data_IF_823422370815
#
_entry.id   IF_823422370815
#
_cell.length_a   1.000
_cell.length_b   1.000
_cell.length_c   1.000
_cell.angle_alpha   90.00
_cell.angle_beta   90.00
_cell.angle_gamma   90.00
#
_symmetry.space_group_name_H-M   'P 1'
#
loop_
_entity.id
_entity.type
_entity.pdbx_description
1 polymer ?
#
# COMPACT_ATOMS: atom_id res chain seq x y z
N UNK A 1 -52.92 -57.95 42.58
CA UNK A 1 -51.43 -58.22 42.50
C UNK A 1 -50.93 -58.00 41.54
N UNK A 2 -50.54 -57.08 41.66
CA UNK A 2 -49.16 -56.88 40.26
C UNK A 2 -48.07 -56.21 41.39
N UNK A 3 -46.99 -57.16 40.74
CA UNK A 3 -45.67 -57.00 41.20
C UNK A 3 -45.12 -55.74 40.50
N UNK A 4 -44.48 -54.96 41.32
CA UNK A 4 -43.54 -53.68 40.59
C UNK A 4 -42.42 -54.41 40.68
N UNK A 5 -41.99 -54.10 39.24
CA UNK A 5 -40.45 -54.09 39.30
C UNK A 5 -40.22 -52.58 38.56
N UNK A 6 -39.27 -52.18 39.83
CA UNK A 6 -38.79 -50.73 39.64
C UNK A 6 -36.99 -51.17 39.01
N UNK A 7 -36.87 -50.99 37.38
CA UNK A 7 -36.29 -49.91 36.65
C UNK A 7 -36.14 -48.51 36.43
N UNK A 8 -35.60 -47.95 37.53
CA UNK A 8 -35.41 -46.11 36.83
C UNK A 8 -34.34 -46.61 36.22
N UNK A 9 -34.38 -46.31 34.56
CA UNK A 9 -33.07 -45.50 33.62
C UNK A 9 -33.33 -44.35 33.86
N UNK A 10 -32.89 -43.08 34.56
CA UNK A 10 -32.64 -41.77 34.12
C UNK A 10 -31.77 -41.87 33.29
N UNK A 11 -31.60 -40.60 32.47
CA UNK A 11 -31.34 -40.43 31.07
C UNK A 11 -29.46 -40.71 31.52
N UNK A 12 -28.89 -41.17 31.01
CA UNK A 12 -27.25 -41.83 30.81
C UNK A 12 -26.71 -40.09 31.32
N UNK A 13 -25.42 -40.31 32.63
CA UNK A 13 -25.06 -39.39 33.27
C UNK A 13 -24.09 -38.97 32.30
N UNK A 14 -23.88 -37.75 31.68
CA UNK A 14 -22.74 -36.60 31.57
C UNK A 14 -21.64 -37.09 30.56
N UNK A 15 -21.94 -38.71 30.00
CA UNK A 15 -20.45 -38.93 28.76
C UNK A 15 -20.55 -37.65 27.93
N UNK A 16 -21.27 -36.96 27.91
CA UNK A 16 -20.87 -36.00 26.70
C UNK A 16 -19.91 -34.68 27.60
N UNK A 17 -19.99 -34.21 28.46
CA UNK A 17 -18.65 -33.83 29.12
C UNK A 17 -17.72 -34.60 29.38
N UNK A 18 -17.81 -35.97 29.47
CA UNK A 18 -16.44 -36.87 29.50
C UNK A 18 -16.14 -37.02 28.14
N UNK A 19 -17.06 -36.82 27.07
CA UNK A 19 -15.94 -36.67 25.74
C UNK A 19 -15.61 -35.44 25.30
N UNK A 20 -15.85 -34.27 25.86
CA UNK A 20 -15.71 -33.10 25.40
C UNK A 20 -14.27 -32.87 26.01
N UNK A 21 -14.15 -33.18 27.01
CA UNK A 21 -12.95 -33.38 28.11
C UNK A 21 -11.94 -33.96 27.74
N UNK A 22 -12.13 -35.10 27.24
CA UNK A 22 -10.90 -35.90 26.36
C UNK A 22 -10.56 -35.63 24.99
N UNK A 23 -11.52 -34.97 24.11
CA UNK A 23 -11.18 -34.09 23.03
C UNK A 23 -10.23 -32.67 23.40
N UNK A 24 -10.30 -32.52 24.44
CA UNK A 24 -9.54 -30.87 25.49
C UNK A 24 -7.97 -31.71 25.26
N UNK A 25 -8.26 -32.80 26.31
CA UNK A 25 -6.91 -33.30 26.47
C UNK A 25 -6.25 -33.85 25.50
N UNK A 26 -7.03 -34.34 24.73
CA UNK A 26 -6.34 -34.89 23.31
C UNK A 26 -5.44 -33.82 22.55
N UNK A 27 -6.51 -32.33 22.17
CA UNK A 27 -5.96 -31.37 21.52
C UNK A 27 -4.52 -30.91 22.46
N UNK A 28 -5.22 -31.10 23.80
CA UNK A 28 -4.01 -30.64 24.58
C UNK A 28 -2.31 -30.78 23.88
N UNK A 29 -2.45 -32.51 24.34
CA UNK A 29 -1.05 -33.07 24.44
C UNK A 29 -0.75 -33.37 23.10
N UNK A 30 -1.81 -33.11 21.83
CA UNK A 30 -1.37 -33.22 20.20
C UNK A 30 -0.55 -31.75 20.33
N UNK A 31 -0.86 -30.09 20.77
CA UNK A 31 -0.22 -29.05 20.83
C UNK A 31 0.99 -29.28 21.12
N UNK A 32 1.23 -29.92 22.78
CA UNK A 32 2.28 -30.13 23.39
C UNK A 32 3.76 -30.68 22.89
N UNK A 33 3.11 -31.67 21.86
CA UNK A 33 3.94 -32.64 21.11
C UNK A 33 4.32 -31.91 19.94
N UNK A 34 3.59 -31.16 19.15
CA UNK A 34 3.93 -29.78 18.45
C UNK A 34 4.85 -29.37 18.50
N UNK A 35 4.46 -28.27 19.81
CA UNK A 35 5.61 -27.42 20.80
C UNK A 35 7.07 -28.03 20.60
N UNK A 36 7.01 -29.09 21.62
CA UNK A 36 7.92 -29.72 21.79
C UNK A 36 8.88 -30.02 21.11
N UNK A 37 8.79 -30.56 20.09
CA UNK A 37 8.93 -31.34 18.43
C UNK A 37 9.82 -29.89 18.26
N UNK A 38 8.78 -28.94 17.87
CA UNK A 38 9.36 -27.80 17.41
C UNK A 38 10.29 -26.89 17.84
N UNK A 39 10.35 -27.18 19.44
CA UNK A 39 11.22 -26.92 20.33
C UNK A 39 12.72 -27.19 20.16
N UNK A 40 12.66 -28.71 20.06
CA UNK A 40 13.88 -29.57 19.69
C UNK A 40 14.43 -28.87 18.29
N UNK A 41 13.91 -28.72 17.50
CA UNK A 41 14.61 -28.72 16.26
C UNK A 41 14.73 -26.85 16.39
N UNK A 42 14.77 -26.33 16.99
CA UNK A 42 15.38 -24.31 17.07
C UNK A 42 16.89 -24.79 17.79
N UNK A 43 16.32 -25.71 19.21
CA UNK A 43 17.55 -26.27 19.99
C UNK A 43 18.60 -26.12 19.23
N UNK A 44 18.32 -27.30 18.41
CA UNK A 44 19.28 -28.17 17.50
C UNK A 44 19.90 -27.04 16.48
N UNK A 45 18.84 -26.31 15.84
CA UNK A 45 19.69 -25.39 14.76
C UNK A 45 20.27 -24.48 15.53
N UNK A 46 19.94 -24.00 16.35
CA UNK A 46 20.78 -22.50 18.00
C UNK A 46 21.92 -22.72 17.90
N UNK A 47 22.37 -24.37 18.56
CA UNK A 47 23.29 -25.25 18.94
C UNK A 47 24.30 -24.99 17.10
N UNK A 48 23.66 -25.86 16.52
CA UNK A 48 24.64 -26.07 15.40
C UNK A 48 24.96 -24.61 14.79
N UNK A 49 24.20 -23.69 14.38
CA UNK A 49 23.97 -22.96 13.30
C UNK A 49 24.90 -21.41 14.37
N UNK A 50 24.21 -21.42 15.24
CA UNK A 50 24.37 -20.20 16.01
C UNK A 50 23.72 -18.43 15.22
N UNK A 51 24.67 -17.76 14.74
CA UNK A 51 24.13 -16.58 14.28
C UNK A 51 23.75 -16.66 12.91
N UNK A 52 24.05 -17.89 12.18
CA UNK A 52 23.82 -18.01 10.65
C UNK A 52 21.95 -18.16 10.95
N UNK A 53 21.64 -19.23 12.07
CA UNK A 53 20.25 -19.38 11.74
C UNK A 53 19.57 -18.12 12.94
N UNK A 54 20.16 -17.70 13.83
CA UNK A 54 19.49 -16.97 14.73
C UNK A 54 19.17 -15.28 14.16
N UNK A 55 20.16 -15.15 13.09
CA UNK A 55 19.87 -13.69 12.09
C UNK A 55 19.12 -13.42 11.37
N UNK A 56 18.72 -14.39 10.24
CA UNK A 56 17.12 -14.81 9.70
C UNK A 56 15.97 -14.81 10.43
N UNK A 57 15.97 -15.43 11.62
CA UNK A 57 14.60 -15.25 12.48
C UNK A 57 14.36 -14.39 13.02
N UNK A 58 15.71 -13.21 13.63
CA UNK A 58 15.62 -11.86 14.14
C UNK A 58 15.02 -11.16 13.18
N UNK A 59 15.55 -11.48 12.26
CA UNK A 59 14.74 -10.08 10.57
C UNK A 59 13.62 -10.70 10.69
N UNK A 60 12.91 -12.07 10.16
CA UNK A 60 11.76 -12.28 10.37
C UNK A 60 10.82 -11.80 11.16
N UNK A 61 11.08 -12.15 12.76
CA UNK A 61 10.40 -11.57 13.75
C UNK A 61 9.98 -10.22 13.31
N UNK A 62 11.59 -9.28 13.66
CA UNK A 62 11.16 -7.82 13.69
C UNK A 62 10.09 -7.29 12.09
N UNK A 63 10.26 -7.87 11.01
CA UNK A 63 9.41 -7.59 9.74
C UNK A 63 8.28 -8.00 10.17
N UNK A 64 7.90 -9.64 10.72
CA UNK A 64 6.70 -9.52 11.25
C UNK A 64 5.65 -8.19 12.04
N UNK A 65 6.76 -7.97 13.01
CA UNK A 65 5.59 -7.19 14.33
C UNK A 65 5.61 -5.75 13.76
N UNK A 66 6.43 -5.48 12.82
CA UNK A 66 6.83 -4.20 12.08
C UNK A 66 5.61 -4.11 11.30
N UNK A 67 5.47 -4.79 9.96
CA UNK A 67 4.73 -5.27 8.89
C UNK A 67 3.17 -5.10 9.44
N UNK A 68 3.13 -6.46 10.38
CA UNK A 68 1.59 -6.49 10.35
C UNK A 68 0.97 -5.41 11.39
N UNK A 69 1.78 -4.67 12.43
CA UNK A 69 1.31 -3.57 13.28
C UNK A 69 0.68 -2.30 12.07
N UNK A 70 1.83 -2.23 10.63
CA UNK A 70 1.06 -1.61 10.16
C UNK A 70 0.15 -1.75 9.43
N UNK A 71 -0.26 -2.76 8.90
CA UNK A 71 -1.12 -3.62 8.58
C UNK A 71 -2.36 -3.76 9.21
N UNK A 72 -2.42 -3.77 10.54
CA UNK A 72 -3.64 -4.40 10.64
C UNK A 72 -3.91 -3.55 12.25
N UNK A 73 -3.10 -2.54 12.93
CA UNK A 73 -3.32 -1.91 14.34
C UNK A 73 -3.92 -0.66 13.29
N UNK A 74 -5.67 -0.91 14.04
CA UNK A 74 -6.67 0.31 13.97
C UNK A 74 -5.97 1.34 14.76
N UNK A 75 -5.85 2.53 14.70
CA UNK A 75 -5.74 3.98 15.23
C UNK A 75 -6.79 4.65 15.65
N UNK A 76 -8.11 4.00 14.83
CA UNK A 76 -9.16 4.90 14.84
C UNK A 76 -9.75 4.64 16.25
N UNK A 77 -9.17 5.18 17.55
CA UNK A 77 -9.83 4.97 18.81
C UNK A 77 -10.78 5.80 19.30
N UNK A 78 -11.30 6.88 18.59
CA UNK A 78 -12.27 7.58 18.70
C UNK A 78 -14.05 6.08 18.17
N UNK A 79 -13.76 5.74 17.15
CA UNK A 79 -14.92 4.58 16.86
C UNK A 79 -14.76 3.05 17.64
N UNK A 80 -13.41 2.84 17.83
CA UNK A 80 -12.83 1.92 18.46
C UNK A 80 -13.73 0.04 17.71
N UNK A 81 -13.76 0.09 16.63
CA UNK A 81 -14.96 -0.65 15.77
C UNK A 81 -13.96 -1.32 15.41
N UNK A 82 -14.11 -2.72 15.33
CA UNK A 82 -13.78 -3.96 14.72
C UNK A 82 -14.69 -4.88 14.52
N UNK A 83 -14.60 -5.57 13.18
CA UNK A 83 -15.14 -5.91 11.98
C UNK A 83 -15.44 -7.60 13.07
N UNK A 84 -14.50 -7.90 13.21
CA UNK A 84 -14.57 -9.26 13.53
C UNK A 84 -15.42 -9.64 15.07
N UNK A 85 -15.19 -8.57 15.83
CA UNK A 85 -15.82 -8.76 17.16
C UNK A 85 -17.33 -8.09 16.41
N UNK A 86 -17.54 -7.21 16.15
CA UNK A 86 -18.94 -7.18 15.64
C UNK A 86 -19.46 -7.97 15.46
N UNK A 87 -19.02 -9.35 14.17
CA UNK A 87 -19.60 -10.14 13.97
C UNK A 87 -19.81 -11.33 14.65
N UNK A 88 -18.72 -11.35 15.63
CA UNK A 88 -19.15 -12.30 16.74
C UNK A 88 -20.58 -11.96 17.80
N UNK A 89 -20.70 -10.56 17.99
CA UNK A 89 -21.37 -9.86 18.51
C UNK A 89 -22.91 -10.40 18.48
N UNK A 90 -22.68 -10.49 16.65
CA UNK A 90 -24.05 -10.31 15.83
C UNK A 90 -24.54 -11.98 15.89
N UNK A 91 -23.35 -13.00 15.91
CA UNK A 91 -23.54 -14.11 15.57
C UNK A 91 -23.80 -14.99 17.01
N UNK A 92 -23.57 -14.14 17.76
CA UNK A 92 -23.80 -14.80 19.69
C UNK A 92 -25.49 -13.65 19.82
N UNK A 93 -25.70 -12.89 19.47
CA UNK A 93 -27.46 -12.24 19.36
C UNK A 93 -27.98 -13.38 18.31
N UNK A 94 -27.38 -13.51 17.05
CA UNK A 94 -28.49 -14.51 16.35
C UNK A 94 -28.73 -15.70 16.92
N UNK A 95 -27.66 -16.61 17.52
CA UNK A 95 -28.08 -17.96 18.08
C UNK A 95 -28.89 -17.73 19.70
N UNK A 96 -29.01 -16.63 20.12
CA UNK A 96 -29.94 -16.45 21.65
C UNK A 96 -31.14 -15.60 20.88
N UNK A 97 -31.67 -16.13 19.63
CA UNK A 97 -33.05 -15.50 19.06
C UNK A 97 -33.85 -16.45 19.15
N UNK A 98 -35.11 -15.42 20.09
CA UNK A 98 -36.55 -16.50 19.68
C UNK A 98 -37.22 -15.96 19.40
N UNK A 99 -37.76 -17.29 17.92
CA UNK A 99 -38.18 -17.65 16.26
C UNK A 99 -39.21 -16.39 16.29
N UNK A 100 -40.14 -15.33 17.44
CA UNK A 100 -40.62 -14.25 16.65
C UNK A 100 -40.28 -13.10 16.92
N UNK A 101 -39.06 -13.12 17.11
CA UNK A 101 -38.38 -11.53 16.96
C UNK A 101 -38.20 -11.52 15.43
N UNK A 102 -38.28 -10.19 14.66
CA UNK A 102 -37.82 -10.00 13.72
C UNK A 102 -35.99 -9.58 13.85
N UNK A 103 -35.59 -10.27 12.33
CA UNK A 103 -34.48 -10.15 12.28
C UNK A 103 -33.16 -8.67 12.19
N UNK A 104 -34.48 -7.45 12.02
CA UNK A 104 -33.60 -6.13 12.07
C UNK A 104 -33.92 -6.01 13.30
N UNK A 105 -34.31 -6.35 14.24
CA UNK A 105 -33.90 -6.24 15.96
C UNK A 105 -32.91 -6.69 16.21
N UNK A 106 -31.99 -7.42 15.63
CA UNK A 106 -31.08 -8.14 16.21
C UNK A 106 -29.48 -8.14 15.91
N UNK A 107 -29.98 -7.35 14.38
CA UNK A 107 -28.78 -6.68 13.85
C UNK A 107 -28.67 -5.25 14.01
N UNK A 108 -27.77 -5.00 15.04
CA UNK A 108 -27.00 -3.86 15.22
C UNK A 108 -26.66 -3.05 14.06
N UNK A 109 -26.58 -1.68 13.49
CA UNK A 109 -25.60 -0.85 12.76
C UNK A 109 -24.13 -0.92 13.50
N UNK A 110 -22.93 -1.49 12.73
CA UNK A 110 -21.81 -1.14 12.39
C UNK A 110 -21.36 0.12 12.94
N UNK A 111 -22.22 0.68 12.58
CA UNK A 111 -21.65 2.54 12.75
C UNK A 111 -21.64 2.69 14.71
N UNK A 112 -22.66 1.60 15.03
CA UNK A 112 -22.73 2.23 16.54
C UNK A 112 -22.04 1.23 17.61
N UNK A 113 -21.42 0.26 16.67
CA UNK A 113 -20.86 -0.60 17.58
C UNK A 113 -19.28 -0.33 17.81
N UNK A 114 -19.78 -0.18 19.39
CA UNK A 114 -17.84 0.17 20.00
C UNK A 114 -17.62 -0.80 20.86
N UNK A 115 -16.30 -1.40 20.94
CA UNK A 115 -15.02 -2.40 22.23
C UNK A 115 -15.59 -0.71 22.99
N UNK A 116 -14.80 -1.58 24.19
CA UNK A 116 -14.15 -0.90 25.07
C UNK A 116 -13.11 -0.47 25.15
N UNK A 117 -12.32 0.23 25.58
CA UNK A 117 -10.91 0.53 25.43
C UNK A 117 -10.00 -0.14 25.62
N UNK A 118 -9.68 -0.78 26.77
CA UNK A 118 -8.58 -1.86 26.99
C UNK A 118 -9.23 -3.57 26.46
N UNK A 119 -10.45 -3.52 25.63
CA UNK A 119 -10.47 -4.39 24.79
C UNK A 119 -9.89 -4.03 23.32
N UNK A 120 -10.44 -2.91 23.11
CA UNK A 120 -9.60 -2.44 21.83
C UNK A 120 -8.39 -2.44 21.69
N UNK A 121 -7.44 -2.20 23.14
CA UNK A 121 -6.09 -2.46 22.86
C UNK A 121 -5.36 -3.51 23.07
N UNK A 122 -6.08 -4.16 23.39
CA UNK A 122 -5.31 -6.08 23.63
C UNK A 122 -6.02 -6.38 22.48
N UNK A 123 -6.82 -6.40 21.47
CA UNK A 123 -7.41 -6.79 20.39
C UNK A 123 -6.50 -6.52 19.15
N UNK A 124 -5.64 -4.79 19.40
CA UNK A 124 -4.88 -4.73 18.31
C UNK A 124 -3.86 -5.11 18.48
N UNK A 125 -2.85 -5.34 20.06
CA UNK A 125 -1.81 -6.48 20.13
C UNK A 125 -1.95 -8.11 20.10
N UNK A 126 -3.07 -8.14 19.92
CA UNK A 126 -3.68 -9.58 19.77
C UNK A 126 -3.45 -9.77 18.01
N UNK A 127 -4.08 -9.15 17.16
CA UNK A 127 -3.97 -9.45 15.58
C UNK A 127 -2.37 -9.35 15.31
N UNK A 128 -1.20 -8.63 16.09
CA UNK A 128 0.17 -8.66 15.59
C UNK A 128 0.96 -10.30 15.93
N UNK A 129 0.46 -10.55 17.10
CA UNK A 129 0.24 -12.04 17.70
C UNK A 129 0.04 -13.03 16.86
N UNK A 130 -1.20 -12.85 16.50
CA UNK A 130 -2.18 -13.90 15.96
C UNK A 130 -1.93 -13.97 14.24
N UNK A 131 -1.39 -12.51 13.44
CA UNK A 131 -1.81 -12.78 11.94
C UNK A 131 0.29 -12.31 11.61
N UNK A 132 0.70 -11.93 12.53
CA UNK A 132 2.44 -11.60 12.47
C UNK A 132 3.37 -12.78 11.54
N UNK A 133 3.04 -14.14 11.82
CA UNK A 133 3.48 -14.71 10.30
C UNK A 133 3.11 -14.46 9.24
N UNK A 134 2.20 -13.84 8.77
CA UNK A 134 1.59 -13.95 7.08
C UNK A 134 2.26 -12.79 7.16
N UNK A 135 3.22 -11.78 7.62
CA UNK A 135 3.97 -10.42 7.24
C UNK A 135 5.67 -11.19 7.66
N UNK A 136 5.82 -12.40 7.22
CA UNK A 136 7.40 -12.44 7.34
C UNK A 136 8.17 -11.90 6.26
N UNK A 137 8.94 -11.17 6.10
CA UNK A 137 9.58 -10.72 5.24
C UNK A 137 11.23 -10.19 5.63
N UNK A 138 12.49 -11.48 5.45
CA UNK A 138 13.47 -11.57 5.80
C UNK A 138 13.69 -10.25 5.41
N UNK A 139 14.01 -10.05 3.94
CA UNK A 139 14.57 -9.08 3.45
C UNK A 139 14.54 -7.40 3.93
N UNK A 140 13.02 -7.31 4.51
CA UNK A 140 12.66 -6.35 5.01
C UNK A 140 12.91 -6.08 6.22
N UNK A 141 13.15 -7.22 6.99
CA UNK A 141 13.38 -7.37 8.50
C UNK A 141 15.05 -6.88 8.46
N UNK A 142 15.77 -7.26 7.46
CA UNK A 142 17.73 -7.41 7.41
C UNK A 142 17.49 -5.74 6.58
N UNK A 143 17.06 -4.97 5.80
CA UNK A 143 17.10 -3.82 5.30
C UNK A 143 16.43 -2.65 6.72
N UNK A 144 15.37 -2.97 7.61
CA UNK A 144 15.32 -1.96 8.70
C UNK A 144 15.96 -1.72 9.29
N UNK A 145 16.69 -3.53 10.27
CA UNK A 145 18.00 -3.63 10.95
C UNK A 145 19.23 -2.66 10.40
N UNK A 146 19.33 -3.14 9.15
CA UNK A 146 20.80 -2.28 8.53
C UNK A 146 20.48 -0.49 8.64
N UNK A 147 19.16 0.01 8.66
CA UNK A 147 18.82 1.37 9.02
C UNK A 147 18.90 1.62 10.32
N UNK A 148 18.02 1.06 11.16
CA UNK A 148 18.21 1.35 12.30
C UNK A 148 19.88 1.36 13.10
N UNK A 149 20.97 0.94 12.48
CA UNK A 149 22.18 0.22 13.15
C UNK A 149 22.64 1.95 12.53
N UNK A 150 21.89 2.84 11.56
CA UNK A 150 22.89 3.90 11.39
C UNK A 150 23.23 3.84 10.14
N UNK A 151 23.15 2.82 8.96
CA UNK A 151 23.47 3.22 7.72
C UNK A 151 22.40 3.86 6.89
N UNK A 152 22.86 4.28 5.92
CA UNK A 152 21.91 4.55 4.63
C UNK A 152 21.54 3.72 3.78
N UNK A 153 20.70 3.26 3.15
CA UNK A 153 19.62 2.81 1.86
C UNK A 153 19.21 3.48 0.80
N UNK A 154 19.40 5.32 0.98
CA UNK A 154 19.01 5.87 0.20
C UNK A 154 17.70 6.68 0.45
N UNK A 155 16.96 6.27 1.55
CA UNK A 155 15.60 6.64 1.48
C UNK A 155 15.15 8.15 1.87
N UNK A 156 16.36 8.80 2.28
CA UNK A 156 16.65 10.38 2.12
C UNK A 156 16.47 10.71 0.35
N UNK A 157 16.76 9.94 -0.56
CA UNK A 157 16.10 10.34 -1.54
C UNK A 157 15.09 9.92 -2.17
N UNK A 158 14.03 9.20 -1.29
CA UNK A 158 12.88 9.02 -1.86
C UNK A 158 12.06 10.43 -2.36
N UNK A 159 11.99 11.00 -2.38
CA UNK A 159 11.10 12.70 -2.41
C UNK A 159 11.78 12.94 -3.76
N UNK A 160 12.86 12.94 -4.24
CA UNK A 160 13.48 13.09 -5.29
C UNK A 160 12.72 12.15 -6.66
N UNK A 161 12.39 10.79 -6.27
CA UNK A 161 11.78 9.56 -7.27
C UNK A 161 10.32 10.59 -7.67
N UNK A 162 9.73 10.70 -6.48
CA UNK A 162 8.21 11.63 -7.08
C UNK A 162 8.52 12.69 -8.30
N UNK A 163 9.44 13.44 -8.28
CA UNK A 163 9.77 14.15 -9.46
C UNK A 163 9.97 13.50 -10.99
N UNK A 164 10.95 12.24 -10.99
CA UNK A 164 11.05 12.09 -12.28
C UNK A 164 10.28 11.70 -13.19
N UNK A 165 9.04 11.81 -13.21
CA UNK A 165 8.08 11.36 -14.23
C UNK A 165 8.19 12.78 -14.50
N UNK A 166 7.88 14.16 -13.83
CA UNK A 166 7.71 14.92 -14.42
C UNK A 166 8.93 15.92 -14.60
N UNK A 167 9.92 15.75 -14.48
CA UNK A 167 10.94 16.60 -14.38
C UNK A 167 12.18 16.00 -15.21
N UNK A 168 12.66 16.35 -15.90
CA UNK A 168 13.68 16.67 -16.78
C UNK A 168 15.42 15.81 -16.14
N UNK A 169 15.91 15.11 -15.59
CA UNK A 169 17.17 15.07 -14.97
C UNK A 169 17.97 15.67 -16.05
N UNK A 170 18.57 16.77 -15.63
CA UNK A 170 19.89 17.32 -16.09
C UNK A 170 21.21 16.22 -16.00
N UNK A 171 22.12 15.93 -16.91
CA UNK A 171 22.32 14.84 -16.87
C UNK A 171 22.66 13.58 -16.48
N UNK A 172 23.37 13.09 -15.77
CA UNK A 172 23.29 11.49 -15.36
C UNK A 172 22.65 11.49 -13.65
N UNK A 173 22.09 12.95 -13.18
CA UNK A 173 21.66 12.71 -12.12
C UNK A 173 20.59 12.21 -11.45
N UNK A 174 19.81 11.70 -12.34
CA UNK A 174 18.79 11.01 -12.76
C UNK A 174 18.91 9.75 -12.54
N UNK A 175 19.93 8.93 -13.56
CA UNK A 175 20.55 7.82 -12.72
C UNK A 175 20.85 7.16 -11.73
N UNK A 176 22.08 8.28 -11.31
CA UNK A 176 23.05 8.17 -9.94
C UNK A 176 21.78 7.98 -8.91
N UNK A 177 20.38 9.29 -8.85
CA UNK A 177 19.56 9.28 -7.88
C UNK A 177 18.48 8.14 -7.49
N UNK A 178 18.52 7.35 -9.20
CA UNK A 178 17.85 5.62 -8.86
C UNK A 178 18.59 4.42 -8.43
N UNK A 179 19.97 4.36 -8.37
CA UNK A 179 21.20 3.86 -8.22
C UNK A 179 21.16 3.80 -7.02
N UNK A 180 21.15 4.79 -6.22
CA UNK A 180 20.97 5.07 -4.78
C UNK A 180 19.92 4.13 -3.87
N UNK A 181 18.78 4.34 -4.80
CA UNK A 181 17.54 4.39 -4.14
C UNK A 181 17.61 2.92 -4.57
N UNK A 182 18.32 1.85 -5.20
CA UNK A 182 18.08 0.71 -5.38
C UNK A 182 17.64 -0.95 -3.99
N UNK A 183 18.73 0.04 -3.04
CA UNK A 183 18.46 -0.84 -2.24
C UNK A 183 16.95 -0.69 -1.34
N UNK A 184 16.79 0.61 -0.91
CA UNK A 184 15.41 1.05 -0.54
C UNK A 184 14.45 0.42 -1.37
N UNK A 185 13.95 0.80 -2.52
CA UNK A 185 13.09 0.53 -3.96
C UNK A 185 12.85 -0.84 -3.53
N UNK A 186 13.75 -2.01 -3.50
CA UNK A 186 14.27 -3.33 -3.35
C UNK A 186 13.50 -3.75 -1.98
N UNK A 187 14.31 -2.94 -0.63
CA UNK A 187 14.15 -3.82 0.67
C UNK A 187 12.86 -3.11 1.19
N UNK A 188 12.71 -1.99 1.40
CA UNK A 188 11.77 -1.60 2.40
C UNK A 188 10.04 -0.93 1.45
N UNK A 189 10.95 -0.63 0.70
CA UNK A 189 9.35 -0.06 -0.58
C UNK A 189 8.21 -0.74 -0.82
N UNK A 190 8.44 -2.28 -1.72
CA UNK A 190 7.53 -2.87 -1.84
C UNK A 190 6.45 -3.45 -0.39
N UNK A 191 7.50 -4.21 0.13
CA UNK A 191 6.81 -4.75 1.83
C UNK A 191 6.06 -3.25 2.04
N UNK A 192 6.63 -2.16 2.51
CA UNK A 192 5.69 -1.02 2.81
C UNK A 192 4.33 -0.77 2.39
N UNK A 193 4.34 -0.81 1.07
CA UNK A 193 3.27 -0.45 0.38
C UNK A 193 2.22 -1.55 -0.15
N UNK A 194 2.93 -2.88 -0.01
CA UNK A 194 1.78 -4.30 0.46
C UNK A 194 0.86 -3.66 1.51
N UNK A 195 1.69 -3.67 2.63
CA UNK A 195 1.05 -3.77 4.02
C UNK A 195 0.32 -2.20 4.42
N UNK A 196 0.81 -1.08 3.76
CA UNK A 196 -0.32 0.41 3.14
C UNK A 196 -1.36 -0.33 2.49
N UNK A 197 -1.37 -0.75 1.90
CA UNK A 197 -2.31 -1.40 1.03
C UNK A 197 -3.39 -2.72 1.24
N UNK A 198 -3.06 -3.55 2.36
CA UNK A 198 -3.78 -4.28 3.05
C UNK A 198 -4.63 -3.58 3.85
N UNK A 199 -3.71 -2.52 4.47
CA UNK A 199 -4.62 -1.77 5.39
C UNK A 199 -5.69 -0.50 4.68
N UNK A 200 -5.48 -0.54 3.92
CA UNK A 200 -6.84 0.35 2.79
C UNK A 200 -7.73 -0.63 2.73
N UNK A 201 -7.36 -1.83 2.08
CA UNK A 201 -8.44 -2.92 1.39
C UNK A 201 -9.19 -2.96 3.19
N UNK A 202 -8.90 -3.61 4.25
CA UNK A 202 -8.96 -3.70 5.20
C UNK A 202 -9.97 -2.45 5.99
N UNK A 203 -9.78 -1.18 6.09
CA UNK A 203 -10.15 -0.55 7.05
C UNK A 203 -10.70 0.51 6.18
N UNK A 204 -10.57 0.55 4.83
CA UNK A 204 -11.33 1.68 4.13
C UNK A 204 -12.34 0.89 3.34
N UNK A 205 -11.60 -0.20 2.49
CA UNK A 205 -12.78 -1.10 2.26
C UNK A 205 -13.36 -1.83 2.47
N UNK A 206 -12.80 -2.95 3.33
CA UNK A 206 -13.91 -3.73 3.88
C UNK A 206 -14.98 -3.38 5.08
N UNK A 207 -14.29 -2.31 5.72
CA UNK A 207 -15.47 -1.73 7.13
C UNK A 207 -16.18 -0.71 6.81
N UNK A 208 -16.21 0.13 5.66
CA UNK A 208 -16.81 0.64 4.44
C UNK A 208 -18.04 -0.02 3.96
N UNK A 209 -17.66 -1.25 3.22
CA UNK A 209 -18.96 -1.68 2.77
C UNK A 209 -19.65 -2.78 4.11
N UNK A 210 -18.93 -3.49 4.84
CA UNK A 210 -19.94 -3.72 6.18
C UNK A 210 -20.78 -2.95 6.46
N UNK A 211 -20.35 -1.71 6.94
CA UNK A 211 -20.98 -0.61 7.25
C UNK A 211 -22.05 0.16 6.54
N UNK A 212 -21.88 -0.17 4.66
CA UNK A 212 -22.94 0.46 4.18
C UNK A 212 -24.10 -0.62 3.72
N UNK A 213 -23.57 -2.18 4.22
CA UNK A 213 -24.44 -3.34 4.10
C UNK A 213 -25.67 -3.75 5.56
N UNK A 214 -24.94 -3.19 6.32
CA UNK A 214 -25.42 -3.08 7.74
C UNK A 214 -26.41 -2.11 7.89
N UNK A 215 -25.96 -0.84 7.71
CA UNK A 215 -26.61 0.61 7.80
C UNK A 215 -28.20 0.76 6.84
N UNK A 216 -27.69 -0.22 5.73
CA UNK A 216 -28.85 -0.52 4.61
C UNK A 216 -29.80 -1.49 5.23
N UNK A 217 -29.71 -2.48 5.87
CA UNK A 217 -30.56 -3.65 6.54
C UNK A 217 -31.42 -2.74 7.60
N UNK A 218 -30.66 -2.09 8.24
CA UNK A 218 -31.21 -1.38 9.50
C UNK A 218 -31.90 -0.22 9.12
N UNK A 219 -31.83 0.83 8.20
CA UNK A 219 -32.97 1.26 7.76
C UNK A 219 -33.87 1.32 6.50
N UNK A 220 -33.42 0.00 5.85
CA UNK A 220 -34.55 -0.35 5.08
C UNK A 220 -35.39 -1.41 5.98
N UNK A 221 -35.68 -1.67 7.18
CA UNK A 221 -36.45 -2.31 8.16
C UNK A 221 -36.70 -0.74 8.91
N UNK A 222 -36.81 0.12 9.10
CA UNK A 222 -37.38 1.58 9.55
C UNK A 222 -38.04 1.84 8.48
N UNK A 223 -37.88 1.68 6.92
CA UNK A 223 -38.67 2.09 5.61
C UNK A 223 -37.75 3.05 5.13
N UNK A 224 -36.75 3.93 5.84
CA UNK A 224 -36.24 4.92 4.97
C UNK A 224 -35.14 4.63 4.57
N UNK A 225 -34.45 3.93 3.75
CA UNK A 225 -32.94 3.91 3.01
C UNK A 225 -32.60 4.88 1.86
N UNK A 226 -31.38 5.07 2.75
CA UNK A 226 -30.80 6.41 1.82
C UNK A 226 -29.50 5.98 0.95
N UNK A 227 -29.78 5.23 0.04
CA UNK A 227 -29.29 4.83 -1.11
C UNK A 227 -28.32 5.80 -1.84
N UNK A 228 -28.33 7.09 -1.70
CA UNK A 228 -27.42 7.92 -2.16
C UNK A 228 -25.69 7.94 -1.16
N UNK A 229 -26.43 8.01 0.18
CA UNK A 229 -25.12 7.54 1.17
C UNK A 229 -24.47 6.24 1.28
N UNK A 230 -25.27 5.30 0.59
CA UNK A 230 -24.76 4.11 0.23
C UNK A 230 -23.28 3.96 -1.13
N UNK A 231 -24.01 4.13 -2.03
CA UNK A 231 -23.43 4.59 -3.29
C UNK A 231 -22.39 5.64 -3.11
N UNK A 232 -22.30 6.73 -2.52
CA UNK A 232 -21.10 7.86 -2.62
C UNK A 232 -20.11 6.85 -1.54
N UNK A 233 -20.47 6.02 -0.73
CA UNK A 233 -19.90 6.03 0.75
C UNK A 233 -18.92 4.47 -0.56
N UNK A 234 -19.22 3.85 -1.34
CA UNK A 234 -18.78 2.96 -2.32
C UNK A 234 -17.62 3.77 -3.41
N UNK A 235 -18.39 4.47 -3.92
CA UNK A 235 -17.46 5.50 -4.70
C UNK A 235 -16.14 6.39 -4.12
N UNK A 236 -16.42 6.57 -2.72
CA UNK A 236 -15.02 6.73 -2.06
C UNK A 236 -14.57 5.57 -2.07
N UNK A 237 -14.38 4.72 -1.95
CA UNK A 237 -13.77 3.46 -1.61
C UNK A 237 -13.13 3.06 -2.85
N UNK A 238 -13.56 3.13 -3.95
CA UNK A 238 -13.51 3.03 -5.45
C UNK A 238 -12.31 4.00 -5.86
N UNK A 239 -12.42 5.28 -5.60
CA UNK A 239 -11.47 6.39 -5.87
C UNK A 239 -10.34 6.24 -4.43
N UNK A 240 -9.82 5.83 -3.84
CA UNK A 240 -9.30 6.16 -2.60
C UNK A 240 -8.10 4.23 -3.51
N UNK A 241 -8.99 3.69 -3.65
CA UNK A 241 -8.37 2.48 -4.68
C UNK A 241 -7.74 2.88 -5.72
N UNK A 242 -8.46 3.79 -6.99
CA UNK A 242 -7.50 4.44 -7.93
C UNK A 242 -6.45 5.15 -8.12
N UNK A 243 -6.84 6.03 -6.31
CA UNK A 243 -5.09 6.92 -5.95
C UNK A 243 -4.39 5.69 -5.68
N UNK A 244 -4.84 4.90 -4.79
CA UNK A 244 -3.80 4.24 -4.54
C UNK A 244 -3.22 3.50 -5.15
N UNK A 245 -3.73 3.02 -6.40
CA UNK A 245 -3.22 2.57 -7.65
C UNK A 245 -1.91 3.41 -8.34
N UNK A 246 -2.70 4.66 -8.42
CA UNK A 246 -1.76 5.60 -9.00
C UNK A 246 -0.28 6.57 -7.81
N UNK A 247 -0.34 6.07 -7.41
CA UNK A 247 0.67 6.11 -6.02
C UNK A 247 1.36 4.86 -6.41
N UNK A 248 1.22 3.97 -6.66
CA UNK A 248 1.96 2.90 -6.79
C UNK A 248 2.85 3.03 -8.14
N UNK A 249 2.15 3.23 -9.39
CA UNK A 249 3.07 3.75 -10.41
C UNK A 249 4.14 4.43 -10.48
N UNK A 250 4.16 5.02 -9.34
CA UNK A 250 5.48 5.82 -9.09
C UNK A 250 6.99 5.11 -9.17
N UNK A 251 6.61 3.41 -8.50
CA UNK A 251 7.62 2.70 -8.04
C UNK A 251 7.56 1.19 -9.47
N UNK A 252 7.05 1.60 -10.44
CA UNK A 252 7.38 0.92 -11.33
C UNK A 252 8.81 0.56 -12.37
N UNK A 253 9.09 -0.07 -12.86
CA UNK A 253 10.47 -0.78 -13.25
C UNK A 253 10.92 0.16 -14.22
N UNK A 254 9.93 1.00 -15.06
CA UNK A 254 10.07 1.34 -16.57
C UNK A 254 9.26 2.67 -16.27
N UNK A 255 10.25 3.64 -16.26
CA UNK A 255 9.11 5.14 -16.07
C UNK A 255 9.53 5.32 -17.68
N UNK A 256 8.59 6.05 -18.43
CA UNK A 256 9.29 6.09 -19.80
C UNK A 256 8.38 7.82 -20.34
N UNK A 257 8.26 8.59 -20.81
CA UNK A 257 7.73 9.68 -21.31
C UNK A 257 6.28 9.45 -21.31
N UNK A 258 5.59 8.49 -21.20
CA UNK A 258 3.91 8.34 -21.16
C UNK A 258 3.54 8.23 -19.15
N UNK A 259 4.89 7.89 -19.02
CA UNK A 259 4.05 7.58 -17.13
C UNK A 259 3.52 8.82 -16.64
N UNK A 260 4.15 10.30 -16.88
CA UNK A 260 3.23 11.18 -16.26
C UNK A 260 1.98 11.27 -16.65
N UNK A 261 1.68 11.24 -17.87
CA UNK A 261 0.34 11.28 -18.05
C UNK A 261 -0.52 10.14 -17.68
N UNK A 262 -0.15 9.02 -17.30
CA UNK A 262 -0.65 7.64 -17.13
C UNK A 262 -0.98 8.10 -15.43
N UNK A 263 0.28 8.74 -14.91
CA UNK A 263 -0.08 8.85 -13.42
C UNK A 263 -1.00 10.15 -13.06
N UNK A 264 -0.83 10.81 -13.77
CA UNK A 264 -2.01 12.04 -13.75
C UNK A 264 -3.20 11.61 -13.86
N UNK A 265 -3.52 11.08 -15.24
CA UNK A 265 -4.87 10.60 -15.60
C UNK A 265 -5.29 9.78 -14.10
N UNK A 266 -4.74 8.63 -13.86
CA UNK A 266 -5.22 7.76 -12.62
C UNK A 266 -5.10 8.93 -11.43
N UNK A 267 -4.37 9.29 -11.20
CA UNK A 267 -4.92 10.38 -9.76
C UNK A 267 -5.78 11.56 -10.20
N UNK A 268 -6.46 11.91 -11.00
CA UNK A 268 -7.33 12.32 -11.62
C UNK A 268 -8.66 12.33 -11.33
N UNK A 269 -8.69 10.87 -12.09
CA UNK A 269 -9.99 10.23 -12.27
C UNK A 269 -10.10 9.84 -10.96
N UNK A 270 -9.34 9.30 -10.07
CA UNK A 270 -9.72 8.77 -8.45
C UNK A 270 -9.66 9.84 -7.39
N UNK A 271 -9.46 11.50 -7.62
CA UNK A 271 -9.38 12.41 -7.24
C UNK A 271 -11.29 12.80 -7.37
N UNK A 272 -11.39 12.66 -9.27
CA UNK A 272 -12.61 13.28 -9.47
C UNK A 272 -13.64 12.63 -8.45
N UNK A 273 -13.52 10.74 -8.62
CA UNK A 273 -14.20 10.28 -8.19
C UNK A 273 -14.27 9.90 -6.22
N UNK A 274 -13.63 10.77 -5.60
CA UNK A 274 -13.46 11.13 -4.51
C UNK A 274 -14.50 12.16 -4.13
N UNK A 275 -14.10 13.88 -4.99
CA UNK A 275 -15.25 14.68 -4.96
C UNK A 275 -15.99 14.59 -4.96
N UNK A 276 -17.07 14.16 -5.87
CA UNK A 276 -17.73 13.31 -6.22
C UNK A 276 -19.23 12.79 -5.00
N UNK A 277 -18.10 11.78 -4.54
CA UNK A 277 -18.34 11.24 -3.46
C UNK A 277 -18.67 12.29 -2.05
N UNK A 278 -17.37 13.02 -1.94
CA UNK A 278 -17.92 14.23 -0.69
C UNK A 278 -19.24 15.59 -1.18
N UNK A 279 -19.07 15.61 -1.98
CA UNK A 279 -20.58 16.12 -2.76
C UNK A 279 -21.44 15.59 -2.46
N UNK A 280 -21.66 14.37 -2.73
CA UNK A 280 -23.09 13.58 -2.60
C UNK A 280 -23.23 13.32 -1.18
N UNK A 281 -22.09 13.25 -0.43
CA UNK A 281 -22.43 12.38 1.02
C UNK A 281 -22.73 13.87 1.86
N UNK A 282 -22.59 15.20 1.43
CA UNK A 282 -23.12 16.06 1.99
C UNK A 282 -24.60 16.48 1.19
N UNK A 283 -25.12 16.34 -0.06
CA UNK A 283 -26.56 15.58 -0.14
C UNK A 283 -27.22 15.00 0.06
N UNK A 284 -26.67 14.08 0.66
CA UNK A 284 -27.63 12.66 1.29
C UNK A 284 -28.06 12.88 2.84
N UNK A 285 -27.56 14.23 3.16
CA UNK A 285 -28.37 14.85 3.92
C UNK A 285 -30.53 14.93 4.23
N UNK A 286 -30.28 15.38 2.74
CA UNK A 286 -31.30 15.75 1.77
C UNK A 286 -32.08 14.88 1.08
N UNK A 287 -31.06 14.52 0.39
CA UNK A 287 -31.53 13.81 -0.81
C UNK A 287 -31.41 12.45 -0.76
N UNK A 288 -32.65 10.94 -0.55
CA UNK A 288 -32.33 9.53 -0.36
C UNK A 288 -31.94 8.63 -1.73
N UNK A 289 -31.67 9.44 -2.69
CA UNK A 289 -32.11 8.45 -4.01
C UNK A 289 -31.08 9.38 -5.04
N UNK A 290 -30.00 9.02 -5.82
CA UNK A 290 -29.06 9.59 -6.72
C UNK A 290 -30.47 10.09 -8.48
N UNK A 291 -29.64 11.61 -8.34
CA UNK A 291 -30.11 11.90 -9.33
C UNK A 291 -29.31 11.48 -11.05
N UNK A 292 -30.53 10.97 -11.78
CA UNK A 292 -30.09 10.20 -13.32
C UNK A 292 -28.68 11.23 -13.83
N UNK A 293 -28.94 12.39 -13.87
CA UNK A 293 -28.26 13.13 -14.38
C UNK A 293 -26.79 13.46 -14.17
N UNK A 294 -26.80 13.54 -12.89
CA UNK A 294 -25.68 13.26 -11.99
C UNK A 294 -24.67 12.22 -12.34
N UNK A 295 -25.68 10.88 -12.12
CA UNK A 295 -24.44 9.44 -12.94
C UNK A 295 -24.48 10.00 -14.19
N UNK A 296 -24.41 10.27 -15.59
CA UNK A 296 -24.28 10.72 -16.31
C UNK A 296 -22.67 10.92 -16.40
N UNK A 297 -22.88 12.79 -15.56
CA UNK A 297 -21.91 14.09 -15.32
C UNK A 297 -20.73 13.22 -14.88
N UNK A 298 -20.44 12.08 -13.96
CA UNK A 298 -19.43 11.31 -13.25
C UNK A 298 -18.83 10.53 -14.31
N UNK A 299 -19.66 9.06 -15.16
CA UNK A 299 -19.34 8.46 -16.31
C UNK A 299 -18.72 9.51 -17.12
N UNK A 300 -18.92 10.56 -18.18
CA UNK A 300 -18.12 11.18 -18.82
C UNK A 300 -17.40 11.52 -18.52
N UNK A 301 -17.63 12.39 -17.28
CA UNK A 301 -15.74 12.80 -16.43
C UNK A 301 -14.94 12.25 -16.91
N UNK A 302 -14.89 10.46 -16.26
CA UNK A 302 -14.06 9.55 -16.06
C UNK A 302 -13.61 8.87 -17.62
N UNK A 303 -14.84 9.07 -18.16
CA UNK A 303 -14.27 8.50 -20.34
C UNK A 303 -13.43 10.12 -20.10
N UNK A 304 -14.00 11.29 -20.31
CA UNK A 304 -13.25 12.62 -20.82
C UNK A 304 -11.78 12.55 -20.42
N UNK A 305 -11.94 12.20 -19.20
CA UNK A 305 -10.22 12.19 -18.24
C UNK A 305 -9.48 11.17 -19.24
N UNK A 306 -10.45 9.70 -19.78
CA UNK A 306 -9.39 8.49 -19.82
C UNK A 306 -8.77 8.94 -21.57
N UNK A 307 -9.77 9.65 -21.96
CA UNK A 307 -9.93 10.12 -23.38
C UNK A 307 -8.30 10.80 -24.06
N UNK A 308 -8.63 12.35 -22.72
CA UNK A 308 -7.30 13.19 -22.48
C UNK A 308 -5.84 12.73 -22.44
N UNK A 309 -5.96 11.69 -21.54
CA UNK A 309 -4.63 11.09 -20.83
C UNK A 309 -4.14 9.99 -22.07
N UNK A 310 -4.91 9.31 -22.60
CA UNK A 310 -4.74 8.74 -24.00
C UNK A 310 -4.45 9.06 -24.77
N UNK A 311 -5.01 10.11 -25.31
CA UNK A 311 -4.78 10.88 -26.75
C UNK A 311 -3.22 11.68 -26.73
N UNK A 312 -3.06 12.12 -25.76
CA UNK A 312 -1.74 12.61 -25.17
C UNK A 312 -0.63 11.91 -24.97
N UNK A 313 -1.06 10.50 -24.79
CA UNK A 313 0.28 9.60 -24.74
C UNK A 313 0.15 8.98 -26.15
N UNK A 314 -0.80 8.85 -27.27
CA UNK A 314 -0.86 8.07 -28.55
C UNK A 314 -0.23 9.19 -29.36
N UNK A 315 -0.27 10.73 -29.05
CA UNK A 315 0.14 11.58 -29.73
C UNK A 315 1.80 11.66 -29.41
N UNK A 316 2.27 11.16 -27.69
CA UNK A 316 3.53 11.16 -28.14
C UNK A 316 4.31 10.23 -28.14
N UNK A 317 3.34 9.03 -28.54
CA UNK A 317 4.00 7.86 -29.04
C UNK A 317 4.23 7.73 -30.26
N UNK A 318 3.10 8.90 -31.08
CA UNK A 318 3.40 8.54 -32.68
C UNK A 318 5.05 9.91 -32.94
N UNK A 319 4.91 10.50 -31.76
CA UNK A 319 6.40 11.11 -31.92
C UNK A 319 7.66 10.60 -31.70
N UNK A 320 7.09 9.80 -30.84
CA UNK A 320 8.50 8.74 -30.61
C UNK A 320 8.70 7.45 -31.49
N UNK A 321 7.98 7.19 -32.32
CA UNK A 321 8.12 5.91 -32.95
C UNK A 321 8.47 6.90 -34.29
N UNK A 322 8.28 7.83 -34.59
CA UNK A 322 8.93 8.95 -35.90
C UNK A 322 10.23 8.84 -35.69
N UNK A 323 11.13 9.13 -34.31
CA UNK A 323 11.83 9.38 -34.08
C UNK A 323 13.02 8.41 -33.86
N UNK A 324 12.37 6.90 -33.52
CA UNK A 324 12.68 5.83 -33.56
C UNK A 324 13.48 4.99 -34.51
N UNK A 325 12.64 5.59 -35.94
CA UNK A 325 12.93 5.46 -36.93
C UNK A 325 14.47 6.00 -37.73
N UNK A 326 14.70 7.05 -36.84
CA UNK A 326 15.87 8.02 -37.21
C UNK A 326 17.34 6.90 -36.66
N UNK A 327 16.96 6.66 -35.23
CA UNK A 327 17.92 5.88 -34.54
C UNK A 327 17.79 4.34 -34.83
N UNK A 328 18.68 3.75 -35.56
CA UNK A 328 19.29 2.14 -36.08
C UNK A 328 20.07 2.19 -34.29
N UNK A 329 19.80 2.17 -33.09
CA UNK A 329 20.97 1.69 -32.26
C UNK A 329 19.62 0.61 -31.24
N UNK A 330 20.32 0.21 -30.20
CA UNK A 330 19.46 -0.62 -28.76
C UNK A 330 18.24 0.18 -28.42
N UNK A 331 17.37 -0.94 -28.23
CA UNK A 331 16.23 0.00 -27.74
C UNK A 331 16.17 0.96 -26.41
N UNK A 332 17.47 0.58 -25.52
CA UNK A 332 17.28 1.33 -24.64
C UNK A 332 18.05 2.59 -24.95
N UNK A 333 18.74 2.76 -25.87
CA UNK A 333 19.86 4.09 -25.95
C UNK A 333 18.61 4.93 -26.73
N UNK A 334 17.39 4.13 -26.96
CA UNK A 334 16.39 5.18 -28.24
C UNK A 334 15.53 5.57 -27.13
N UNK A 335 15.02 4.94 -26.19
CA UNK A 335 14.35 5.29 -25.24
C UNK A 335 15.10 6.73 -24.02
N UNK A 336 16.27 6.29 -23.88
CA UNK A 336 16.81 7.36 -22.98
C UNK A 336 17.45 8.72 -23.85
N UNK A 337 17.33 8.76 -24.85
CA UNK A 337 17.71 9.78 -25.89
C UNK A 337 16.82 10.61 -26.70
N UNK A 338 15.03 9.93 -26.53
CA UNK A 338 13.92 10.60 -27.00
C UNK A 338 13.72 11.06 -25.31
N UNK A 339 13.55 9.93 -24.67
CA UNK A 339 13.56 10.98 -23.06
C UNK A 339 14.12 12.14 -23.23
N UNK A 340 15.16 12.36 -23.39
CA UNK A 340 16.31 13.39 -23.33
C UNK A 340 15.80 14.23 -24.29
N UNK A 341 15.27 14.24 -25.82
CA UNK A 341 14.58 14.97 -26.37
C UNK A 341 12.91 15.76 -26.22
N UNK A 342 12.55 15.39 -26.00
CA UNK A 342 11.03 15.04 -24.73
C UNK A 342 11.34 16.00 -24.02
N UNK A 343 12.37 15.68 -22.91
CA UNK A 343 12.95 16.93 -22.15
C UNK A 343 13.58 18.17 -22.47
N UNK A 344 13.68 18.20 -23.69
CA UNK A 344 14.36 19.60 -23.88
C UNK A 344 15.79 19.42 -23.82
N UNK A 345 16.54 18.74 -23.31
CA UNK A 345 17.90 18.56 -22.59
C UNK A 345 19.09 18.83 -23.96
N UNK A 346 18.50 19.01 -25.18
CA UNK A 346 19.31 19.16 -26.65
C UNK A 346 19.36 20.82 -26.67
N UNK A 347 18.38 21.39 -26.55
CA UNK A 347 18.53 22.85 -25.96
C UNK A 347 19.90 23.23 -25.09
N UNK A 348 20.25 22.03 -24.10
CA UNK A 348 21.83 22.18 -23.45
C UNK A 348 22.77 22.49 -24.33
N UNK A 349 23.67 23.46 -24.56
CA UNK A 349 24.57 23.44 -25.73
C UNK A 349 25.75 22.84 -24.86
N UNK A 350 25.87 21.63 -24.91
CA UNK A 350 27.64 21.16 -24.49
C UNK A 350 28.64 21.51 -26.11
N UNK A 351 29.61 22.78 -25.26
CA UNK A 351 30.94 22.69 -26.11
C UNK A 351 32.03 21.94 -25.47
N UNK A 352 32.06 21.08 -26.01
CA UNK A 352 33.46 20.29 -25.46
C UNK A 352 34.51 21.29 -25.94
N UNK A 353 35.17 21.48 -24.74
CA UNK A 353 36.31 21.89 -25.37
C UNK A 353 37.53 21.72 -24.88
N UNK A 354 38.41 20.91 -25.70
CA UNK A 354 39.13 20.05 -24.83
C UNK A 354 40.87 20.77 -25.14
N UNK A 355 40.66 21.42 -24.00
CA UNK A 355 42.09 22.22 -23.83
C UNK A 355 43.24 21.65 -23.37
N UNK A 356 43.42 21.87 -24.97
CA UNK A 356 45.27 21.58 -25.20
C UNK A 356 46.07 22.12 -23.85
N UNK A 357 47.00 21.92 -23.22
CA UNK A 357 47.54 22.54 -22.13
C UNK A 357 48.89 23.80 -22.95
N UNK A 358 48.91 24.29 -23.65
CA UNK A 358 49.83 24.92 -24.21
C UNK A 358 50.19 25.70 -22.99
N UNK A 359 51.35 25.93 -23.18
CA UNK A 359 52.50 27.05 -22.25
C UNK A 359 52.47 28.25 -22.82
N UNK A 360 52.00 29.47 -21.85
CA UNK A 360 51.72 30.67 -22.20
C UNK A 360 52.81 31.56 -21.14
N UNK A 361 53.35 32.02 -22.06
CA UNK A 361 54.47 33.13 -21.08
C UNK A 361 54.10 33.71 -20.51
N UNK A 362 54.81 34.17 -19.01
CA UNK A 362 54.11 35.14 -18.06
C UNK A 362 53.39 36.28 -18.12
N UNK A 363 53.98 37.36 -19.49
CA UNK A 363 53.61 38.28 -19.68
C UNK A 363 52.15 38.20 -20.73
N UNK A 364 51.87 37.20 -21.29
CA UNK A 364 50.91 36.74 -21.99
C UNK A 364 50.06 36.73 -21.34
N UNK A 365 49.85 36.18 -20.23
CA UNK A 365 48.36 35.61 -19.53
C UNK A 365 47.26 36.47 -19.67
N UNK A 366 47.61 37.92 -19.57
CA UNK A 366 46.57 38.56 -19.13
C UNK A 366 45.60 38.89 -20.48
N UNK A 367 46.73 39.02 -21.33
CA UNK A 367 45.75 39.07 -22.57
C UNK A 367 45.32 37.70 -23.11
N UNK A 368 45.88 36.65 -23.35
CA UNK A 368 44.83 35.30 -23.04
C UNK A 368 43.73 34.77 -22.27
N UNK A 369 44.21 35.67 -20.57
CA UNK A 369 42.46 35.10 -19.98
C UNK A 369 41.97 36.10 -20.95
N UNK A 370 42.01 37.32 -21.55
CA UNK A 370 41.11 38.52 -21.92
C UNK A 370 40.40 38.21 -23.37
N UNK A 371 41.25 37.22 -23.79
CA UNK A 371 40.93 36.61 -25.33
C UNK A 371 39.95 35.10 -25.22
N UNK A 372 39.70 34.42 -23.58
CA UNK A 372 38.94 33.28 -23.91
C UNK A 372 37.88 33.57 -22.81
N UNK A 373 37.79 35.14 -22.27
CA UNK A 373 37.06 35.39 -21.15
C UNK A 373 35.44 34.99 -21.14
N UNK A 374 35.04 34.36 -22.56
CA UNK A 374 33.94 33.99 -22.70
C UNK A 374 33.40 32.52 -22.81
N UNK A 375 34.60 31.61 -22.87
CA UNK A 375 34.80 30.58 -21.94
C UNK A 375 35.08 30.23 -20.51
N UNK A 376 36.11 31.32 -19.79
CA UNK A 376 36.70 31.59 -18.88
C UNK A 376 35.31 31.80 -17.31
N UNK A 377 34.47 32.26 -18.05
CA UNK A 377 33.44 32.58 -17.70
C UNK A 377 32.58 31.85 -17.47
N UNK A 378 32.40 30.95 -17.86
CA UNK A 378 31.18 30.04 -18.25
C UNK A 378 31.56 28.55 -17.58
N UNK A 379 32.86 28.76 -17.39
CA UNK A 379 33.39 27.10 -17.21
C UNK A 379 33.15 26.65 -15.47
N UNK A 380 31.97 25.55 -14.96
CA UNK A 380 32.09 25.15 -13.95
C UNK A 380 32.89 23.61 -14.59
N UNK A 381 34.21 23.86 -13.86
CA UNK A 381 35.04 22.36 -13.70
C UNK A 381 34.32 21.27 -12.86
N UNK A 382 34.41 20.47 -13.86
CA UNK A 382 33.82 19.26 -13.46
C UNK A 382 35.00 18.30 -13.50
N UNK A 383 35.76 18.16 -12.68
CA UNK A 383 36.90 17.22 -12.43
C UNK A 383 36.43 15.69 -12.13
N UNK A 384 36.46 15.12 -12.93
CA UNK A 384 36.43 13.08 -12.89
C UNK A 384 37.78 12.64 -12.17
N UNK A 385 38.66 13.13 -11.86
CA UNK A 385 39.68 12.84 -11.17
C UNK A 385 40.36 13.52 -9.77
N UNK A 386 39.64 14.65 -9.66
CA UNK A 386 39.83 15.25 -8.37
C UNK A 386 38.70 15.09 -7.70
N UNK A 387 37.62 14.28 -7.71
CA UNK A 387 36.80 13.97 -7.06
C UNK A 387 37.26 12.20 -5.98
#
# INVERSE_FOLDING_TARGET
MYNSSSQSNGPPPNAGKLIRFGIVVAIGIAVLIMIGNQGVILSMNMSEFGSQFTKPLQYSLISAVVLAAIALVNVDVKNRSSVVWYSINVMITFLNRSRSDPVSKNISSFREYKMSIPQFTIWQLTKIFLFGAFFVNIMFGLGLTYILEGNDLGVNKLPELFSLPFGTPQGSDGAQTVIELIPTLTLIIPPILGVIGIRLVIYVGFHSIIRVLTSYIYDSSQGKPKFLNYVSTIEAVIGIGIIWAGINMFFTEQIDYNTKYVIGGTLAAGSALVGFSIFDKIRSKVLTHPIKRDLYIRIFALIAIGIIAGSIMAVNNSIADTRKIEYLGPYTQQQISLNRYLAELDKVKVTPNDVKLTSVSPNNIKSYIESNKDVLDSIRIWDWEAA
#
